data_IF_795164282523
#
_entry.id   IF_795164282523
#
_cell.length_a   1.000
_cell.length_b   1.000
_cell.length_c   1.000
_cell.angle_alpha   90.00
_cell.angle_beta   90.00
_cell.angle_gamma   90.00
#
_symmetry.space_group_name_H-M   'P 1'
#
loop_
_entity.id
_entity.type
_entity.pdbx_description
1 polymer ?
#
# COMPACT_ATOMS: atom_id res chain seq x y z
N UNK A 1 -13.39 -10.75 21.71
CA UNK A 1 -12.08 -10.65 20.11
C UNK A 1 -12.19 -12.28 20.18
N UNK A 2 -12.42 -13.07 19.23
CA UNK A 2 -11.86 -14.69 18.70
C UNK A 2 -10.46 -14.48 18.99
N UNK A 3 -9.85 -15.46 19.59
CA UNK A 3 -8.07 -15.29 19.02
C UNK A 3 -8.26 -16.00 17.50
N UNK A 4 -8.96 -16.12 16.67
CA UNK A 4 -8.86 -16.12 15.67
C UNK A 4 -8.91 -15.02 14.65
N UNK A 5 -9.99 -13.65 15.07
CA UNK A 5 -9.84 -12.75 14.71
C UNK A 5 -8.75 -12.18 14.90
N UNK A 6 -7.73 -11.98 16.47
CA UNK A 6 -6.89 -11.94 16.58
C UNK A 6 -5.47 -12.02 15.55
N UNK A 7 -5.38 -13.19 15.46
CA UNK A 7 -4.36 -13.41 14.27
C UNK A 7 -5.07 -12.77 13.31
N UNK A 8 -5.79 -12.64 12.63
CA UNK A 8 -6.57 -12.14 11.16
C UNK A 8 -6.25 -10.50 11.39
N UNK A 9 -6.54 -10.07 12.32
CA UNK A 9 -5.91 -8.72 12.59
C UNK A 9 -4.79 -7.81 12.56
N UNK A 10 -3.87 -8.87 13.32
CA UNK A 10 -2.25 -9.14 13.17
C UNK A 10 -1.96 -8.86 11.63
N UNK A 11 -1.89 -9.76 10.71
CA UNK A 11 -2.22 -9.73 9.65
C UNK A 11 -2.59 -8.74 8.66
N UNK A 12 -3.77 -8.41 8.89
CA UNK A 12 -4.49 -7.22 8.10
C UNK A 12 -3.36 -5.77 8.53
N UNK A 13 -3.40 -6.03 9.92
CA UNK A 13 -2.54 -4.36 10.63
C UNK A 13 -0.93 -4.63 10.03
N UNK A 14 -0.22 -5.78 9.86
CA UNK A 14 1.01 -6.07 8.58
C UNK A 14 1.23 -5.37 7.37
N UNK A 15 -0.13 -5.94 6.63
CA UNK A 15 -0.66 -5.74 5.48
C UNK A 15 -0.42 -3.99 5.45
N UNK A 16 -1.13 -3.79 6.09
CA UNK A 16 -1.69 -2.01 6.40
C UNK A 16 -0.34 -1.33 6.34
N UNK A 17 0.43 -1.75 7.53
CA UNK A 17 1.64 -1.02 7.11
C UNK A 17 2.45 -0.74 6.02
N UNK A 18 2.81 -2.32 5.59
CA UNK A 18 3.71 -2.26 4.36
C UNK A 18 2.88 -1.27 2.98
N UNK A 19 1.72 -1.69 3.29
CA UNK A 19 1.46 -0.34 1.67
C UNK A 19 1.41 0.60 1.97
N UNK A 20 0.96 1.55 3.23
CA UNK A 20 1.71 2.71 3.95
C UNK A 20 2.97 3.45 3.81
N UNK A 21 3.47 2.58 4.00
CA UNK A 21 5.44 2.80 3.45
C UNK A 21 5.60 3.05 1.65
N UNK A 22 5.15 2.12 0.82
CA UNK A 22 4.83 1.80 -0.37
C UNK A 22 4.48 3.11 -0.75
N UNK A 23 3.28 3.45 -0.63
CA UNK A 23 2.65 4.38 -0.61
C UNK A 23 3.44 5.84 -0.40
N UNK A 24 4.01 6.14 0.95
CA UNK A 24 4.87 7.21 0.91
C UNK A 24 6.35 7.69 0.48
N UNK A 25 6.73 6.00 -0.30
CA UNK A 25 8.21 5.91 -1.21
C UNK A 25 7.38 6.66 -2.68
N UNK A 26 6.46 6.17 -3.28
CA UNK A 26 5.95 6.72 -4.20
C UNK A 26 5.63 8.42 -4.12
N UNK A 27 4.98 8.44 -3.33
CA UNK A 27 4.45 9.86 -2.80
C UNK A 27 6.04 10.85 -2.87
N UNK A 28 7.28 10.59 -2.20
CA UNK A 28 8.52 10.71 -2.36
C UNK A 28 9.47 10.48 -3.72
N UNK A 29 8.77 9.80 -4.26
CA UNK A 29 9.41 9.58 -6.10
C UNK A 29 10.52 8.64 -5.88
N UNK A 30 10.67 7.69 -4.73
CA UNK A 30 11.86 6.99 -4.23
C UNK A 30 11.12 5.58 -5.04
N UNK A 31 9.99 4.82 -5.06
CA UNK A 31 9.89 3.53 -5.46
C UNK A 31 9.42 3.28 -7.09
N UNK A 32 9.43 4.42 -7.69
CA UNK A 32 9.55 4.28 -9.73
C UNK A 32 10.26 4.94 -10.13
N UNK A 33 10.29 3.53 -11.51
CA UNK A 33 11.83 4.21 -11.90
C UNK A 33 13.17 2.62 -12.19
N UNK A 34 12.87 1.45 -11.42
CA UNK A 34 13.96 0.46 -11.98
C UNK A 34 12.66 -0.98 -12.39
N UNK A 35 13.04 -1.28 -13.39
CA UNK A 35 12.19 -2.24 -14.20
C UNK A 35 12.80 -3.52 -13.36
N UNK A 36 12.03 -4.83 -13.95
CA UNK A 36 12.84 -6.11 -13.89
C UNK A 36 13.79 -6.28 -14.26
N UNK A 37 14.63 -5.69 -15.63
CA UNK A 37 15.32 -5.68 -16.46
C UNK A 37 16.87 -4.89 -16.27
N UNK A 38 16.34 -3.67 -14.84
CA UNK A 38 17.31 -3.33 -14.22
C UNK A 38 17.39 -2.04 -15.10
N UNK A 39 16.39 -1.63 -16.00
CA UNK A 39 16.55 -0.28 -17.20
C UNK A 39 15.62 0.67 -16.18
N UNK A 40 16.03 2.01 -15.80
CA UNK A 40 15.95 3.09 -15.33
C UNK A 40 14.93 3.20 -16.59
N UNK A 41 13.53 3.72 -15.90
CA UNK A 41 12.44 4.10 -16.50
C UNK A 41 12.70 6.02 -16.48
N UNK A 42 12.22 6.75 -17.91
CA UNK A 42 12.55 7.88 -17.77
C UNK A 42 11.65 8.74 -17.12
N UNK A 43 12.04 10.23 -16.48
CA UNK A 43 11.42 10.66 -15.74
C UNK A 43 9.64 11.23 -16.47
N UNK A 44 9.68 11.11 -17.50
CA UNK A 44 7.94 11.63 -18.23
C UNK A 44 7.16 10.22 -17.91
N UNK A 45 8.02 8.62 -17.93
CA UNK A 45 7.02 7.56 -17.70
C UNK A 45 6.75 7.47 -16.08
N UNK A 46 7.81 8.15 -15.43
CA UNK A 46 7.58 7.41 -14.29
C UNK A 46 6.66 8.50 -13.50
N UNK A 47 6.40 10.23 -14.21
CA UNK A 47 5.55 11.04 -13.29
C UNK A 47 4.05 10.36 -14.42
N UNK A 48 4.15 9.94 -15.48
CA UNK A 48 2.35 9.54 -16.13
C UNK A 48 2.17 8.28 -15.04
N UNK A 49 2.90 7.41 -14.54
CA UNK A 49 2.50 6.09 -13.97
C UNK A 49 2.12 6.50 -12.40
N UNK A 50 2.88 7.30 -11.68
CA UNK A 50 2.89 7.91 -10.50
C UNK A 50 1.18 7.88 -9.89
N UNK A 51 0.34 8.77 -10.34
CA UNK A 51 -1.00 9.03 -10.14
C UNK A 51 -1.67 7.47 -10.17
N UNK A 52 -1.43 7.11 -11.03
CA UNK A 52 -2.13 5.92 -11.00
C UNK A 52 -1.79 4.65 -10.23
N UNK A 53 -0.63 4.19 -9.20
CA UNK A 53 0.07 3.45 -8.80
C UNK A 53 -0.31 4.37 -7.09
N UNK A 54 -0.67 5.36 -7.05
CA UNK A 54 -0.51 6.24 -6.10
C UNK A 54 -2.80 5.62 -5.63
N UNK A 55 -3.13 5.85 -6.70
CA UNK A 55 -4.36 5.37 -6.58
C UNK A 55 -4.58 4.50 -6.23
N UNK A 56 -4.21 3.31 -6.55
CA UNK A 56 -4.18 2.26 -6.42
C UNK A 56 -4.24 1.75 -5.24
N UNK A 57 -2.76 2.17 -4.42
CA UNK A 57 -2.56 2.13 -2.90
C UNK A 57 -3.19 2.30 -2.48
N UNK A 58 -3.79 4.00 -2.63
CA UNK A 58 -4.95 4.08 -1.57
C UNK A 58 -6.12 3.38 -1.38
N UNK A 59 -6.84 3.06 -2.56
CA UNK A 59 -7.76 1.71 -2.38
C UNK A 59 -7.14 0.65 -1.90
N UNK A 60 -6.13 0.06 -2.15
CA UNK A 60 -5.83 -1.03 -0.97
C UNK A 60 -5.94 -0.63 0.42
N UNK A 61 -5.10 0.12 1.21
CA UNK A 61 -5.07 1.06 2.04
C UNK A 61 -6.74 1.06 2.69
N UNK A 62 -7.59 1.94 2.08
CA UNK A 62 -9.00 1.34 2.33
C UNK A 62 -9.51 0.44 2.63
N UNK A 63 -9.15 -0.60 1.54
CA UNK A 63 -9.90 -1.98 2.01
C UNK A 63 -9.32 -2.74 3.25
N UNK A 64 -8.28 -2.48 3.44
CA UNK A 64 -7.45 -3.04 4.77
C UNK A 64 -8.02 -2.47 6.04
N UNK A 65 -8.02 -0.92 5.55
CA UNK A 65 -8.44 -0.18 6.98
C UNK A 65 -10.36 -0.96 7.18
N UNK A 66 -11.16 -1.01 6.25
CA UNK A 66 -12.10 -1.45 6.38
C UNK A 66 -12.69 -3.10 6.59
N UNK A 67 -11.74 -3.63 6.48
CA UNK A 67 -11.59 -4.80 6.83
C UNK A 67 -11.26 -5.18 8.54
N UNK A 68 -10.45 -4.44 9.14
CA UNK A 68 -10.02 -4.15 10.37
C UNK A 68 -11.32 -3.68 11.07
N UNK A 69 -11.81 -2.82 10.49
CA UNK A 69 -13.27 -1.91 11.27
C UNK A 69 -14.00 -2.94 11.34
N UNK A 70 -14.21 -3.67 10.65
CA UNK A 70 -15.14 -5.17 10.46
C UNK A 70 -14.72 -5.82 11.75
N UNK A 71 -13.65 -5.88 12.06
CA UNK A 71 -12.94 -6.24 13.24
C UNK A 71 -13.09 -5.52 14.10
N UNK A 72 -13.85 -4.54 14.30
CA UNK A 72 -13.76 -3.91 15.58
C UNK A 72 -12.60 -2.76 15.87
N UNK A 73 -11.83 -2.99 15.14
CA UNK A 73 -10.01 -1.64 15.28
C UNK A 73 -10.71 -0.81 14.83
N UNK A 74 -10.23 0.39 15.19
CA UNK A 74 -10.56 2.21 15.21
C UNK A 74 -9.24 2.34 15.19
N UNK A 75 -9.00 3.01 13.76
CA UNK A 75 -7.73 3.83 13.43
C UNK A 75 -8.14 5.60 13.71
#
# INVERSE_FOLDING_TARGET
MDIKNLSKAADLKASLEVLQVQHQMIVRGDALGVTISGSYQDAAFVKAIQPHVLSELSRRIEAEKHALAELGITF
#
